data_IF_714283679380
#
_entry.id   IF_714283679380
#
_cell.length_a   1.000
_cell.length_b   1.000
_cell.length_c   1.000
_cell.angle_alpha   90.00
_cell.angle_beta   90.00
_cell.angle_gamma   90.00
#
_symmetry.space_group_name_H-M   'P 1'
#
loop_
_entity.id
_entity.type
_entity.pdbx_description
1 polymer ?
#
# COMPACT_ATOMS: atom_id res chain seq x y z
N UNK A 1 -17.83 20.41 9.52
CA UNK A 1 -18.67 19.00 10.04
C UNK A 1 -18.68 19.39 11.41
N UNK A 2 -20.03 18.87 12.07
CA UNK A 2 -20.26 19.04 13.12
C UNK A 2 -20.26 17.35 13.87
N UNK A 3 -19.73 16.67 14.35
CA UNK A 3 -19.54 15.61 15.24
C UNK A 3 -20.25 15.41 16.39
N UNK A 4 -21.54 14.58 16.84
CA UNK A 4 -22.10 14.51 17.71
C UNK A 4 -21.87 13.27 18.07
N UNK A 5 -22.49 13.10 19.24
CA UNK A 5 -22.41 11.71 20.00
C UNK A 5 -23.83 11.51 20.21
N UNK A 6 -24.42 10.81 19.65
CA UNK A 6 -25.56 10.11 19.17
C UNK A 6 -26.01 8.59 20.26
N UNK A 7 -27.27 8.22 20.33
CA UNK A 7 -27.58 6.82 20.71
C UNK A 7 -27.73 6.17 20.23
N UNK A 8 -27.66 4.93 19.76
CA UNK A 8 -28.36 4.02 18.67
C UNK A 8 -29.32 3.42 19.59
N UNK A 9 -30.51 3.51 18.81
CA UNK A 9 -31.94 3.24 19.55
C UNK A 9 -32.66 1.69 19.84
N UNK A 10 -31.03 1.35 19.22
CA UNK A 10 -31.48 -1.06 19.12
C UNK A 10 -30.25 -1.17 20.31
N UNK A 11 -29.87 -0.73 20.34
CA UNK A 11 -28.33 -1.35 21.60
C UNK A 11 -28.08 -0.44 22.75
N UNK A 12 -28.79 0.96 22.41
CA UNK A 12 -28.09 1.95 24.10
C UNK A 12 -26.69 2.31 24.26
N UNK A 13 -25.88 2.00 23.08
CA UNK A 13 -24.29 2.36 22.93
C UNK A 13 -24.64 3.89 22.55
N UNK A 14 -23.06 4.28 23.09
CA UNK A 14 -22.84 5.43 22.05
C UNK A 14 -22.07 5.38 21.09
N UNK A 15 -22.50 5.83 19.54
CA UNK A 15 -22.12 6.21 18.14
C UNK A 15 -22.04 7.83 17.80
N UNK A 16 -21.02 7.56 17.31
CA UNK A 16 -20.92 8.66 16.24
C UNK A 16 -21.79 9.24 15.52
N UNK A 17 -22.59 10.52 15.83
CA UNK A 17 -23.56 10.98 14.90
C UNK A 17 -23.34 12.12 14.25
N UNK A 18 -23.97 12.60 13.23
CA UNK A 18 -23.14 13.90 12.30
C UNK A 18 -24.72 14.41 12.76
N UNK A 19 -24.44 15.88 12.68
CA UNK A 19 -25.62 16.80 12.30
C UNK A 19 -26.13 16.95 11.15
N UNK A 20 -27.37 17.31 10.93
CA UNK A 20 -28.16 17.15 9.95
C UNK A 20 -27.73 18.46 9.22
N UNK A 21 -27.14 19.32 9.28
CA UNK A 21 -26.65 20.51 9.18
C UNK A 21 -25.03 20.07 8.34
N UNK A 22 -24.56 19.31 9.24
CA UNK A 22 -23.64 18.38 8.61
C UNK A 22 -23.32 17.34 7.43
N UNK A 23 -24.04 16.58 6.87
CA UNK A 23 -24.66 15.75 5.83
C UNK A 23 -24.29 15.48 4.56
N UNK A 24 -24.56 17.23 4.34
CA UNK A 24 -23.57 17.33 2.76
C UNK A 24 -22.57 17.15 3.06
N UNK A 25 -21.59 17.69 3.95
CA UNK A 25 -20.19 18.39 4.00
C UNK A 25 -19.99 16.47 4.25
N UNK A 26 -20.37 16.07 4.78
CA UNK A 26 -20.01 14.46 5.35
C UNK A 26 -20.18 13.77 3.76
N UNK A 27 -20.75 13.74 3.05
CA UNK A 27 -21.21 13.37 1.52
C UNK A 27 -19.68 13.46 0.46
N UNK A 28 -19.81 14.76 0.47
CA UNK A 28 -18.58 15.36 -0.20
C UNK A 28 -17.57 14.68 0.85
N UNK A 29 -17.17 15.11 2.09
CA UNK A 29 -15.76 14.04 1.95
C UNK A 29 -15.60 12.85 1.96
N UNK A 30 -16.31 12.00 2.21
CA UNK A 30 -16.56 10.64 1.40
C UNK A 30 -15.89 10.71 0.26
N UNK A 31 -16.97 11.25 -0.89
CA UNK A 31 -16.77 11.64 -2.36
C UNK A 31 -15.26 11.66 -2.32
N UNK A 32 -14.60 12.79 -1.87
CA UNK A 32 -13.36 13.09 -2.28
C UNK A 32 -12.33 12.05 -1.30
N UNK A 33 -12.33 11.54 -0.52
CA UNK A 33 -11.67 10.30 -0.15
C UNK A 33 -11.66 9.18 -1.06
N UNK A 34 -13.00 8.52 -1.59
CA UNK A 34 -13.22 7.69 -2.94
C UNK A 34 -12.31 8.24 -4.05
N UNK A 35 -12.27 9.60 -4.40
CA UNK A 35 -11.65 10.02 -5.66
C UNK A 35 -9.95 10.13 -4.62
N UNK A 36 -9.64 10.30 -4.04
CA UNK A 36 -8.45 10.24 -3.62
C UNK A 36 -7.67 8.40 -3.52
N UNK A 37 -8.80 7.74 -2.76
CA UNK A 37 -8.42 6.61 -2.92
C UNK A 37 -7.96 5.82 -4.34
N UNK A 38 -9.32 6.10 -5.14
CA UNK A 38 -9.31 5.62 -6.74
C UNK A 38 -7.92 6.65 -7.49
N UNK A 39 -7.39 7.87 -7.46
CA UNK A 39 -6.48 8.37 -8.41
C UNK A 39 -5.27 8.30 -7.77
N UNK A 40 -4.93 8.81 -5.89
CA UNK A 40 -4.08 8.61 -5.97
C UNK A 40 -3.11 7.42 -5.51
N UNK A 41 -3.93 6.89 -4.37
CA UNK A 41 -3.20 5.63 -3.70
C UNK A 41 -3.29 4.17 -4.73
N UNK A 42 -4.60 4.39 -5.31
CA UNK A 42 -4.21 3.31 -6.80
C UNK A 42 -3.60 3.50 -7.41
N UNK A 43 -2.91 4.66 -7.57
CA UNK A 43 -2.45 5.05 -8.78
C UNK A 43 -0.97 4.02 -9.19
N UNK A 44 -0.74 3.31 -10.38
CA UNK A 44 -0.01 2.06 -10.59
C UNK A 44 1.79 2.91 -10.19
N UNK A 45 1.88 4.10 -10.75
CA UNK A 45 3.24 4.41 -9.91
C UNK A 45 3.60 4.25 -8.84
N UNK A 46 2.51 4.26 -7.55
CA UNK A 46 2.31 4.42 -6.26
C UNK A 46 2.86 3.35 -5.80
N UNK A 47 2.07 1.87 -6.23
CA UNK A 47 2.00 0.88 -6.54
C UNK A 47 3.30 -0.23 -6.64
N UNK A 48 4.06 0.46 -7.90
CA UNK A 48 5.11 0.01 -8.23
C UNK A 48 6.30 0.26 -7.41
N UNK A 49 6.16 1.73 -6.62
CA UNK A 49 7.42 2.08 -5.25
C UNK A 49 7.02 1.18 -4.20
N UNK A 50 5.31 1.08 -3.89
CA UNK A 50 5.01 0.51 -2.55
C UNK A 50 5.68 -0.64 -2.81
N UNK A 51 5.77 -1.86 -4.42
CA UNK A 51 6.65 -2.62 -4.82
C UNK A 51 7.94 -2.54 -3.84
N UNK A 52 8.77 -2.01 -4.39
CA UNK A 52 10.43 -1.61 -4.78
C UNK A 52 9.91 -1.36 -2.96
N UNK A 53 9.45 -0.70 -2.32
CA UNK A 53 9.47 -0.67 -0.61
C UNK A 53 9.14 -1.69 0.27
N UNK A 54 8.18 -2.69 -0.24
CA UNK A 54 7.83 -3.98 0.03
C UNK A 54 9.47 -5.19 0.15
N UNK A 55 9.99 -5.16 -1.11
CA UNK A 55 10.92 -5.79 -1.47
C UNK A 55 12.04 -5.13 -0.52
N UNK A 56 12.44 -3.99 -0.67
CA UNK A 56 13.31 -3.45 0.05
C UNK A 56 13.42 -3.88 1.80
N UNK A 57 11.97 -3.61 2.50
CA UNK A 57 11.39 -3.32 3.96
C UNK A 57 11.61 -5.32 3.92
N UNK A 58 11.68 -5.82 3.17
CA UNK A 58 11.90 -7.81 3.39
C UNK A 58 12.93 -7.98 3.57
N UNK A 59 14.25 -7.44 2.94
CA UNK A 59 15.13 -7.91 2.77
C UNK A 59 16.34 -7.04 3.60
N UNK A 60 15.49 -6.13 4.47
CA UNK A 60 16.38 -5.17 5.59
C UNK A 60 15.69 -5.81 7.12
N UNK A 61 14.56 -5.82 7.29
CA UNK A 61 13.52 -6.30 8.43
C UNK A 61 13.00 -7.85 8.26
N UNK A 62 13.77 -8.35 8.07
CA UNK A 62 13.31 -10.04 8.10
C UNK A 62 12.44 -10.46 9.63
N UNK A 63 12.03 -11.65 9.50
CA UNK A 63 10.96 -11.87 10.94
C UNK A 63 12.71 -12.51 11.52
N UNK A 64 12.82 -12.29 12.61
CA UNK A 64 13.87 -12.53 13.65
C UNK A 64 15.09 -11.50 13.56
N UNK A 65 14.45 -10.38 12.90
CA UNK A 65 15.85 -9.21 12.94
C UNK A 65 15.08 -8.41 14.20
N UNK A 66 13.71 -8.39 14.32
CA UNK A 66 12.86 -7.78 15.02
C UNK A 66 12.21 -8.57 16.20
N UNK A 67 12.80 -8.75 16.99
CA UNK A 67 12.52 -9.91 17.98
C UNK A 67 10.81 -9.52 19.27
N UNK A 68 11.21 -8.16 19.25
CA UNK A 68 10.63 -7.53 20.32
C UNK A 68 9.63 -6.79 19.77
N UNK A 69 8.27 -6.24 20.41
CA UNK A 69 7.48 -5.21 20.28
C UNK A 69 8.07 -4.12 20.25
N UNK A 70 8.99 -3.83 21.29
CA UNK A 70 9.93 -2.41 21.77
C UNK A 70 10.69 -2.18 20.72
N UNK A 71 11.59 -3.23 19.51
CA UNK A 71 12.54 -3.05 18.52
C UNK A 71 11.86 -2.39 17.74
N UNK A 72 10.27 -3.09 17.51
CA UNK A 72 9.42 -2.77 16.05
C UNK A 72 9.06 -0.94 16.55
N UNK A 73 8.65 -0.86 17.67
CA UNK A 73 8.19 0.83 17.77
C UNK A 73 9.40 1.80 17.74
N UNK A 74 10.64 1.04 17.88
CA UNK A 74 11.75 1.99 17.66
C UNK A 74 12.24 2.25 16.71
N UNK A 75 11.74 1.81 15.33
CA UNK A 75 12.07 1.62 13.94
C UNK A 75 11.23 3.12 13.48
N UNK A 76 11.61 4.60 13.46
CA UNK A 76 10.78 5.48 12.87
C UNK A 76 11.36 5.37 11.26
N UNK A 77 10.38 6.41 10.44
CA UNK A 77 10.50 6.16 9.12
C UNK A 77 11.43 6.65 8.69
N UNK A 78 12.01 8.07 9.51
CA UNK A 78 13.66 8.78 9.43
C UNK A 78 14.77 7.49 9.47
N UNK A 79 14.36 6.41 10.22
CA UNK A 79 15.32 5.42 10.02
C UNK A 79 15.55 4.60 8.25
N UNK A 80 14.57 4.51 8.22
CA UNK A 80 13.95 3.56 6.96
C UNK A 80 14.83 4.11 5.89
N UNK A 81 14.27 5.56 6.46
CA UNK A 81 14.64 6.76 4.46
C UNK A 81 16.00 6.76 4.80
N UNK A 82 16.71 7.28 6.05
CA UNK A 82 18.25 7.06 5.98
C UNK A 82 19.07 5.43 5.44
N UNK A 83 18.33 4.38 5.56
CA UNK A 83 18.98 3.30 5.21
C UNK A 83 18.83 2.92 3.95
N UNK A 84 17.40 3.69 3.71
CA UNK A 84 17.08 3.61 1.82
C UNK A 84 18.38 4.50 1.67
N UNK A 85 18.52 5.57 1.60
CA UNK A 85 19.82 6.65 1.02
C UNK A 85 21.19 5.67 0.98
N UNK A 86 21.52 4.86 2.20
CA UNK A 86 22.77 4.35 2.11
C UNK A 86 22.46 3.36 1.53
N UNK A 87 21.87 2.60 1.28
CA UNK A 87 21.64 1.11 0.62
C UNK A 87 21.69 1.78 -1.39
N UNK A 88 20.77 2.81 -1.77
CA UNK A 88 21.30 3.52 -2.77
C UNK A 88 22.17 3.91 -3.35
N UNK A 89 23.17 3.96 -2.34
CA UNK A 89 24.31 4.56 -2.90
C UNK A 89 25.63 2.99 -2.53
N UNK A 90 25.28 2.27 -1.92
CA UNK A 90 26.22 1.55 -1.97
C UNK A 90 25.23 -0.40 -2.50
N UNK A 91 26.36 -0.84 -3.38
CA UNK A 91 25.79 -1.90 -3.94
C UNK A 91 26.15 -3.21 -2.93
N UNK A 92 26.52 -3.17 -2.10
CA UNK A 92 26.55 -4.63 -1.17
C UNK A 92 25.67 -4.22 0.06
N UNK A 93 25.03 -3.67 0.17
CA UNK A 93 23.66 -3.20 0.85
C UNK A 93 22.45 -4.26 0.66
N UNK A 94 21.79 -4.88 1.61
CA UNK A 94 20.72 -5.86 0.96
C UNK A 94 19.43 -4.67 0.50
N UNK A 95 18.86 -4.93 -0.48
CA UNK A 95 17.61 -4.75 -1.04
C UNK A 95 18.21 -2.97 -2.26
N UNK A 96 19.62 -3.23 -2.05
CA UNK A 96 20.18 -1.90 -2.92
C UNK A 96 19.49 -1.83 -4.51
N UNK A 97 19.31 -2.47 -4.99
CA UNK A 97 18.44 -2.71 -6.38
C UNK A 97 16.73 -1.68 -6.32
N UNK A 98 16.24 -2.11 -5.33
CA UNK A 98 15.03 -1.60 -4.71
C UNK A 98 15.04 -0.08 -4.20
N UNK A 99 16.20 0.04 -3.60
CA UNK A 99 16.61 1.08 -2.33
C UNK A 99 16.85 2.45 -3.98
N UNK A 100 18.06 1.51 -4.73
CA UNK A 100 18.05 3.12 -5.78
C UNK A 100 16.88 3.41 -6.97
N UNK A 101 15.88 2.37 -6.74
CA UNK A 101 14.14 2.48 -8.13
C UNK A 101 13.74 4.09 -7.15
N UNK A 102 13.78 3.48 -5.98
CA UNK A 102 12.97 4.47 -4.86
C UNK A 102 13.76 5.67 -4.68
N UNK A 103 14.86 6.22 -4.55
CA UNK A 103 15.79 7.23 -4.44
C UNK A 103 15.82 8.16 -5.52
N UNK A 104 16.25 7.31 -6.69
CA UNK A 104 16.06 7.93 -7.52
C UNK A 104 14.94 7.66 -8.54
N UNK A 105 13.69 7.65 -8.33
CA UNK A 105 12.68 7.54 -8.63
C UNK A 105 12.69 6.86 -10.07
N UNK A 106 13.36 5.55 -10.14
CA UNK A 106 13.25 5.02 -11.54
C UNK A 106 12.52 3.54 -11.08
N UNK A 107 11.44 3.32 -11.35
CA UNK A 107 10.58 1.83 -10.60
C UNK A 107 10.67 1.55 -12.17
N UNK A 108 11.19 -0.13 -11.97
CA UNK A 108 10.85 -1.09 -13.37
C UNK A 108 9.98 -2.05 -13.41
N UNK A 109 8.44 -1.30 -12.58
CA UNK A 109 7.49 -2.27 -12.80
C UNK A 109 6.41 -1.45 -13.75
N UNK A 110 5.84 -2.25 -14.80
CA UNK A 110 4.73 -2.02 -15.57
C UNK A 110 3.77 -2.61 -14.96
N UNK A 111 2.18 -1.88 -14.95
CA UNK A 111 1.14 -2.24 -14.59
C UNK A 111 0.55 -2.85 -15.66
N UNK A 112 -0.22 -3.95 -15.69
CA UNK A 112 -0.66 -4.79 -16.31
C UNK A 112 -2.40 -4.72 -16.11
N UNK A 113 -3.21 -4.36 -16.62
CA UNK A 113 -4.64 -4.35 -16.47
C UNK A 113 -4.65 -5.86 -16.96
N UNK A 114 -5.75 -6.68 -15.77
CA UNK A 114 -6.26 -8.22 -16.35
C UNK A 114 -7.60 -7.82 -16.24
N UNK A 115 -8.41 -8.59 -17.32
CA UNK A 115 -9.91 -8.67 -17.28
C UNK A 115 -10.38 -8.92 -15.39
N UNK A 116 -11.45 -8.29 -15.00
CA UNK A 116 -12.14 -8.37 -13.99
C UNK A 116 -12.21 -10.05 -13.33
N UNK A 117 -12.55 -11.11 -13.80
CA UNK A 117 -12.56 -12.31 -13.69
C UNK A 117 -11.81 -13.18 -14.61
N UNK A 118 -10.50 -13.46 -14.05
CA UNK A 118 -9.66 -14.29 -15.01
C UNK A 118 -9.73 -15.49 -13.43
N UNK A 119 -9.77 -16.68 -14.23
CA UNK A 119 -9.50 -18.05 -13.21
C UNK A 119 -7.96 -18.30 -13.46
N UNK A 120 -7.59 -18.98 -12.00
CA UNK A 120 -6.81 -19.62 -11.88
C UNK A 120 -6.08 -19.59 -12.76
N UNK A 121 -6.43 -20.91 -13.67
CA UNK A 121 -5.93 -21.49 -15.66
C UNK A 121 -5.49 -20.65 -16.33
N UNK A 122 -5.94 -19.19 -16.32
CA UNK A 122 -6.05 -17.92 -17.77
C UNK A 122 -4.80 -17.34 -17.00
N UNK A 123 -5.36 -17.21 -15.43
CA UNK A 123 -3.35 -16.78 -14.78
C UNK A 123 -2.41 -17.65 -14.87
N UNK A 124 -2.34 -18.58 -14.73
CA UNK A 124 -1.22 -19.94 -15.29
C UNK A 124 -0.59 -19.44 -16.56
N UNK A 125 -1.43 -18.99 -17.04
CA UNK A 125 -1.63 -19.56 -18.66
C UNK A 125 -0.77 -17.98 -19.16
N UNK A 126 -1.71 -17.02 -18.76
CA UNK A 126 -1.30 -15.28 -18.72
C UNK A 126 1.08 -15.58 -18.54
N UNK A 127 0.69 -15.81 -17.14
CA UNK A 127 2.05 -16.14 -16.61
C UNK A 127 3.10 -16.83 -17.79
N UNK A 128 2.91 -17.98 -18.12
CA UNK A 128 3.95 -18.68 -18.61
C UNK A 128 3.65 -17.72 -20.20
N UNK A 129 2.97 -17.33 -20.98
CA UNK A 129 2.95 -16.69 -22.39
C UNK A 129 3.82 -15.59 -22.23
N UNK A 130 3.83 -14.86 -21.07
CA UNK A 130 4.57 -13.39 -20.99
C UNK A 130 5.92 -13.97 -20.28
N UNK A 131 6.50 -14.81 -20.04
CA UNK A 131 7.90 -15.58 -19.35
C UNK A 131 7.85 -15.01 -18.11
N UNK A 132 6.48 -14.73 -17.36
CA UNK A 132 7.06 -13.67 -15.97
C UNK A 132 6.95 -15.18 -15.06
N UNK A 133 8.09 -14.65 -13.30
CA UNK A 133 8.27 -15.61 -12.68
C UNK A 133 7.38 -14.95 -11.58
N UNK A 134 7.15 -15.96 -10.87
CA UNK A 134 6.37 -15.65 -9.84
C UNK A 134 6.42 -14.63 -8.27
N UNK A 135 7.84 -13.86 -8.54
CA UNK A 135 9.10 -13.08 -7.39
C UNK A 135 8.38 -11.98 -8.21
N UNK A 136 8.27 -12.29 -10.01
CA UNK A 136 8.40 -10.62 -10.47
C UNK A 136 7.15 -10.30 -10.68
N UNK A 137 6.15 -10.56 -9.67
CA UNK A 137 4.21 -10.54 -10.08
C UNK A 137 4.28 -10.13 -8.63
N UNK A 138 3.65 -9.00 -8.45
CA UNK A 138 2.89 -8.60 -7.03
C UNK A 138 1.44 -8.13 -7.92
N UNK A 139 0.47 -9.23 -7.09
CA UNK A 139 -1.30 -9.01 -7.09
C UNK A 139 -1.76 -8.12 -6.42
N UNK A 140 -2.05 -7.21 -7.09
CA UNK A 140 -3.10 -6.64 -6.29
C UNK A 140 -3.95 -6.60 -6.81
N UNK A 141 -5.48 -7.12 -6.24
CA UNK A 141 -6.80 -7.21 -6.28
C UNK A 141 -7.26 -5.91 -5.84
N UNK A 142 -7.58 -5.29 -7.05
CA UNK A 142 -9.07 -4.06 -6.42
C UNK A 142 -10.43 -4.45 -6.66
N UNK A 143 -10.50 -5.08 -5.37
CA UNK A 143 -11.97 -5.63 -5.22
C UNK A 143 -13.13 -4.00 -5.35
N UNK A 144 -13.00 -3.69 -6.10
CA UNK A 144 -14.27 -3.06 -5.86
C UNK A 144 -15.63 -3.26 -5.05
N UNK A 145 -16.10 -3.55 -3.99
CA UNK A 145 -17.36 -3.76 -3.40
C UNK A 145 -17.92 -2.40 -2.81
#
# INVERSE_FOLDING_TARGET
LRILPSVDHGTDELELGIDENGLESCEALLLARHFMHRRIYQYSSVKAYNFHLRRFMKANYQPGKLETVDEFISVSDTDVISLLNKAAKDPSLPGHRDAKCIVFRQHRFRAIALPDKMTEKEIKQFKANNKLKDDEIDWEFSSIE
#
